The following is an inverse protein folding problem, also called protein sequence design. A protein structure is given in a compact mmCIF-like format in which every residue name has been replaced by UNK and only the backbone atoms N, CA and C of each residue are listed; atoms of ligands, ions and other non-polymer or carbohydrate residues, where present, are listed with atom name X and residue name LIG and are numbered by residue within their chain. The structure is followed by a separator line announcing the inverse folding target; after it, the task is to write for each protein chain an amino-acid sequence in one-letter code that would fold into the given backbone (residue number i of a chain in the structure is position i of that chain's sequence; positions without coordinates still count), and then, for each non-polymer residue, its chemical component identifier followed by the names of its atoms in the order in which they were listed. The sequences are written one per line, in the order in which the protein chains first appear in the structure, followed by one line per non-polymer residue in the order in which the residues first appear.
data_IF_355354032759
#
_entry.id   IF_355354032759
#
_cell.length_a   1.000
_cell.length_b   1.000
_cell.length_c   1.000
_cell.angle_alpha   90.00
_cell.angle_beta   90.00
_cell.angle_gamma   90.00
#
_symmetry.space_group_name_H-M   'P 1'
#
loop_
_entity.id
_entity.type
_entity.pdbx_description
1 polymer ?
2 non-polymer ?
3 non-polymer ?
4 water ?
#
# COMPACT_ATOMS: atom_id res chain seq x y z
N UNK A 49 17.30 -22.27 -8.60
CA UNK A 49 16.38 -23.43 -8.81
C UNK A 49 16.01 -24.00 -7.45
N UNK A 50 14.75 -24.40 -7.22
CA UNK A 50 13.71 -24.49 -8.26
C UNK A 50 12.29 -24.56 -7.65
N UNK A 51 11.31 -23.94 -8.32
CA UNK A 51 9.89 -24.04 -7.91
C UNK A 51 9.04 -24.51 -9.09
N UNK A 52 7.92 -25.16 -8.80
CA UNK A 52 7.02 -25.67 -9.82
C UNK A 52 5.57 -25.32 -9.49
N UNK A 53 5.01 -24.38 -10.25
CA UNK A 53 3.63 -23.91 -10.05
C UNK A 53 2.76 -24.30 -11.25
N UNK A 54 1.85 -25.26 -11.03
CA UNK A 54 0.95 -25.73 -12.08
C UNK A 54 1.72 -26.14 -13.33
N UNK A 55 2.55 -27.18 -13.18
CA UNK A 55 3.35 -27.70 -14.28
C UNK A 55 4.60 -26.89 -14.52
N UNK A 56 4.44 -25.60 -14.75
CA UNK A 56 5.54 -24.74 -15.19
C UNK A 56 6.63 -24.58 -14.12
N UNK A 57 7.88 -24.70 -14.56
CA UNK A 57 9.05 -24.67 -13.67
C UNK A 57 9.68 -23.28 -13.64
N UNK A 58 10.07 -22.83 -12.45
CA UNK A 58 10.66 -21.51 -12.26
C UNK A 58 11.93 -21.62 -11.43
N UNK A 59 13.01 -21.00 -11.90
CA UNK A 59 14.30 -21.03 -11.20
C UNK A 59 14.45 -19.79 -10.32
N UNK A 60 14.89 -20.01 -9.06
CA UNK A 60 14.94 -18.93 -8.07
C UNK A 60 16.22 -18.09 -8.19
N UNK A 61 16.09 -16.88 -8.73
CA UNK A 61 17.22 -15.94 -8.82
C UNK A 61 17.69 -15.52 -7.43
N UNK A 62 16.78 -15.00 -6.63
CA UNK A 62 17.06 -14.66 -5.23
C UNK A 62 15.77 -14.43 -4.44
N UNK A 63 15.92 -14.24 -3.14
CA UNK A 63 14.78 -13.98 -2.28
C UNK A 63 14.62 -12.47 -2.06
N UNK A 64 13.54 -11.92 -2.58
CA UNK A 64 13.20 -10.52 -2.39
C UNK A 64 12.73 -10.27 -0.96
N UNK A 65 11.72 -11.03 -0.55
CA UNK A 65 11.09 -10.86 0.75
C UNK A 65 11.20 -12.12 1.59
N UNK A 66 11.22 -11.94 2.91
CA UNK A 66 11.36 -13.03 3.86
C UNK A 66 10.24 -13.01 4.90
N UNK A 67 10.16 -14.09 5.67
CA UNK A 67 9.10 -14.28 6.64
C UNK A 67 9.22 -15.63 7.34
N UNK A 68 8.18 -16.04 8.08
CA UNK A 68 6.87 -15.38 8.05
C UNK A 68 5.72 -16.26 8.52
N UNK A 69 5.58 -17.47 7.97
CA UNK A 69 6.41 -18.02 6.88
C UNK A 69 5.87 -17.59 5.52
N UNK A 70 6.45 -16.53 4.97
CA UNK A 70 6.03 -15.96 3.70
C UNK A 70 7.28 -15.47 2.99
N UNK A 71 7.64 -16.13 1.89
CA UNK A 71 8.86 -15.81 1.18
C UNK A 71 8.58 -15.45 -0.27
N UNK A 72 8.97 -14.24 -0.65
CA UNK A 72 8.83 -13.75 -2.02
C UNK A 72 10.16 -13.97 -2.74
N UNK A 73 10.14 -14.76 -3.80
CA UNK A 73 11.34 -15.06 -4.57
C UNK A 73 11.27 -14.37 -5.92
N UNK A 74 12.38 -13.77 -6.32
CA UNK A 74 12.57 -13.32 -7.69
C UNK A 74 12.91 -14.56 -8.49
N UNK A 75 12.18 -14.83 -9.57
CA UNK A 75 12.38 -16.07 -10.33
C UNK A 75 12.29 -15.87 -11.84
N UNK A 76 12.67 -16.92 -12.58
CA UNK A 76 12.66 -16.93 -14.04
C UNK A 76 11.98 -18.19 -14.58
N UNK A 77 11.09 -18.02 -15.55
CA UNK A 77 10.40 -19.15 -16.18
C UNK A 77 11.27 -19.81 -17.25
N UNK A 78 10.72 -20.84 -17.91
CA UNK A 78 11.44 -21.59 -18.95
C UNK A 78 12.01 -20.73 -20.08
N UNK A 79 11.38 -19.58 -20.37
CA UNK A 79 11.87 -18.63 -21.37
C UNK A 79 12.57 -17.42 -20.75
N UNK A 80 13.07 -17.59 -19.52
CA UNK A 80 13.83 -16.56 -18.80
C UNK A 80 13.16 -15.17 -18.73
N UNK A 81 11.84 -15.17 -18.57
CA UNK A 81 11.09 -13.96 -18.24
C UNK A 81 11.03 -13.86 -16.73
N UNK A 82 11.06 -12.63 -16.20
CA UNK A 82 11.17 -12.43 -14.75
C UNK A 82 9.81 -12.25 -14.06
N UNK A 83 9.60 -13.04 -13.01
CA UNK A 83 8.38 -12.99 -12.20
C UNK A 83 8.76 -12.95 -10.72
N UNK A 84 7.76 -12.72 -9.87
CA UNK A 84 7.89 -12.91 -8.43
C UNK A 84 7.03 -14.09 -8.03
N UNK A 85 7.51 -14.90 -7.10
CA UNK A 85 6.71 -15.99 -6.54
C UNK A 85 6.65 -15.83 -5.03
N UNK A 86 5.45 -15.57 -4.54
CA UNK A 86 5.19 -15.55 -3.10
C UNK A 86 4.88 -16.98 -2.67
N UNK A 87 5.63 -17.46 -1.67
CA UNK A 87 5.40 -18.77 -1.08
C UNK A 87 4.90 -18.58 0.34
N UNK A 88 3.76 -19.20 0.65
CA UNK A 88 3.21 -19.20 1.99
C UNK A 88 3.16 -20.63 2.50
N UNK A 89 3.52 -20.83 3.78
CA UNK A 89 3.37 -22.13 4.42
C UNK A 89 2.07 -22.15 5.24
N UNK A 90 1.16 -23.04 4.85
CA UNK A 90 -0.15 -23.15 5.50
C UNK A 90 -0.19 -24.11 6.68
N UNK A 91 0.94 -24.76 6.98
CA UNK A 91 0.98 -25.83 7.98
C UNK A 91 0.61 -25.41 9.41
N UNK A 92 0.53 -24.11 9.67
CA UNK A 92 0.05 -23.62 10.98
C UNK A 92 -1.06 -22.56 10.89
N UNK A 93 -1.62 -22.37 9.70
CA UNK A 93 -2.72 -21.44 9.53
C UNK A 93 -4.02 -22.10 9.99
N UNK A 94 -4.79 -21.38 10.81
CA UNK A 94 -6.10 -21.83 11.25
C UNK A 94 -7.13 -21.49 10.17
N UNK A 95 -8.40 -21.77 10.43
CA UNK A 95 -9.45 -21.62 9.43
C UNK A 95 -9.80 -20.19 9.06
N UNK A 96 -9.70 -19.26 10.00
CA UNK A 96 -9.93 -17.86 9.68
C UNK A 96 -8.81 -17.34 8.80
N UNK A 97 -7.58 -17.62 9.22
CA UNK A 97 -6.38 -17.25 8.46
C UNK A 97 -6.48 -17.76 7.04
N UNK A 98 -6.70 -19.06 6.90
CA UNK A 98 -6.84 -19.68 5.57
C UNK A 98 -7.90 -18.94 4.78
N UNK A 99 -9.08 -18.75 5.38
CA UNK A 99 -10.17 -18.08 4.69
C UNK A 99 -9.81 -16.67 4.26
N UNK A 100 -9.08 -15.95 5.12
CA UNK A 100 -8.62 -14.60 4.76
C UNK A 100 -7.61 -14.61 3.61
N UNK A 101 -6.76 -15.64 3.57
CA UNK A 101 -5.82 -15.82 2.48
C UNK A 101 -6.60 -16.10 1.19
N UNK A 102 -7.55 -17.01 1.28
CA UNK A 102 -8.42 -17.35 0.15
C UNK A 102 -9.18 -16.12 -0.35
N UNK A 103 -9.72 -15.34 0.59
CA UNK A 103 -10.53 -14.17 0.25
C UNK A 103 -9.72 -13.15 -0.56
N UNK A 104 -8.52 -12.81 -0.07
CA UNK A 104 -7.67 -11.85 -0.76
C UNK A 104 -7.22 -12.35 -2.14
N UNK A 105 -6.87 -13.63 -2.24
CA UNK A 105 -6.47 -14.22 -3.52
C UNK A 105 -7.59 -14.09 -4.54
N UNK A 106 -8.82 -14.32 -4.09
CA UNK A 106 -10.02 -14.21 -4.94
C UNK A 106 -10.16 -12.80 -5.51
N UNK A 107 -10.08 -11.81 -4.64
CA UNK A 107 -10.23 -10.42 -5.05
C UNK A 107 -9.11 -9.96 -5.97
N UNK A 108 -7.86 -10.25 -5.58
CA UNK A 108 -6.72 -9.87 -6.41
C UNK A 108 -6.89 -10.43 -7.82
N UNK A 109 -7.35 -11.67 -7.90
CA UNK A 109 -7.60 -12.30 -9.18
C UNK A 109 -8.66 -11.56 -9.98
N UNK A 110 -9.75 -11.18 -9.31
CA UNK A 110 -10.85 -10.46 -9.98
C UNK A 110 -10.46 -9.06 -10.43
N UNK A 111 -9.87 -8.30 -9.51
CA UNK A 111 -9.55 -6.89 -9.76
C UNK A 111 -8.39 -6.67 -10.73
N UNK A 112 -7.79 -7.77 -11.19
CA UNK A 112 -6.83 -7.76 -12.30
C UNK A 112 -7.33 -6.94 -13.48
N UNK A 113 -8.54 -7.27 -13.93
CA UNK A 113 -9.13 -6.67 -15.12
C UNK A 113 -9.43 -5.19 -14.97
N UNK A 114 -9.66 -4.74 -13.73
CA UNK A 114 -10.17 -3.40 -13.49
C UNK A 114 -9.11 -2.32 -13.41
N UNK A 115 -7.85 -2.67 -13.17
CA UNK A 115 -6.76 -1.69 -13.16
C UNK A 115 -5.38 -2.31 -13.30
N UNK A 116 -4.48 -1.58 -13.96
CA UNK A 116 -3.08 -1.99 -14.07
C UNK A 116 -2.20 -1.29 -13.02
N UNK A 117 -2.83 -0.65 -12.04
CA UNK A 117 -2.13 -0.20 -10.83
C UNK A 117 -2.38 -1.18 -9.69
N UNK A 118 -3.02 -2.31 -10.00
CA UNK A 118 -3.09 -3.45 -9.10
C UNK A 118 -2.16 -4.51 -9.66
N UNK A 119 -1.24 -4.97 -8.82
CA UNK A 119 -0.16 -5.87 -9.22
C UNK A 119 -0.70 -7.10 -9.94
N UNK A 120 -0.10 -7.43 -11.08
CA UNK A 120 -0.56 -8.57 -11.89
C UNK A 120 -0.27 -9.91 -11.19
N UNK A 121 -1.27 -10.78 -11.18
CA UNK A 121 -1.16 -12.15 -10.68
C UNK A 121 -1.46 -13.09 -11.85
N UNK A 122 -0.44 -13.80 -12.30
CA UNK A 122 -0.50 -14.56 -13.56
C UNK A 122 -1.07 -15.95 -13.41
N UNK A 123 -0.82 -16.58 -12.27
CA UNK A 123 -1.20 -17.97 -12.05
C UNK A 123 -0.88 -18.28 -10.59
N UNK A 124 -1.55 -19.27 -10.03
CA UNK A 124 -1.23 -19.71 -8.67
C UNK A 124 -1.59 -21.16 -8.39
N UNK A 125 -0.79 -21.79 -7.53
CA UNK A 125 -1.03 -23.15 -7.08
C UNK A 125 -1.27 -23.11 -5.57
N UNK A 126 -2.26 -23.86 -5.11
CA UNK A 126 -2.72 -23.76 -3.72
C UNK A 126 -3.23 -25.10 -3.19
N UNK A 127 -2.53 -25.63 -2.18
CA UNK A 127 -2.89 -26.91 -1.56
C UNK A 127 -3.24 -26.66 -0.09
N UNK A 128 -3.28 -27.73 0.69
CA UNK A 128 -3.48 -27.61 2.13
C UNK A 128 -2.21 -27.26 2.87
N UNK A 129 -1.06 -27.50 2.24
CA UNK A 129 0.23 -27.27 2.90
C UNK A 129 0.85 -25.91 2.55
N UNK A 130 0.58 -25.41 1.34
CA UNK A 130 1.25 -24.21 0.86
C UNK A 130 0.44 -23.41 -0.17
N UNK A 131 0.95 -22.23 -0.50
CA UNK A 131 0.47 -21.43 -1.64
C UNK A 131 1.67 -20.94 -2.46
N UNK A 132 1.53 -20.98 -3.78
CA UNK A 132 2.51 -20.39 -4.70
C UNK A 132 1.78 -19.43 -5.63
N UNK A 133 2.31 -18.22 -5.75
CA UNK A 133 1.65 -17.20 -6.55
C UNK A 133 2.63 -16.55 -7.52
N UNK A 134 2.49 -16.86 -8.80
CA UNK A 134 3.34 -16.26 -9.83
C UNK A 134 2.84 -14.85 -10.10
N UNK A 135 3.70 -13.86 -9.88
CA UNK A 135 3.31 -12.46 -9.96
C UNK A 135 4.27 -11.60 -10.77
N UNK A 136 3.73 -10.46 -11.23
CA UNK A 136 4.50 -9.38 -11.80
C UNK A 136 5.64 -9.03 -10.84
N UNK A 137 6.83 -8.86 -11.39
CA UNK A 137 8.01 -8.57 -10.59
C UNK A 137 8.33 -7.07 -10.57
N UNK A 138 8.73 -6.55 -9.41
CA UNK A 138 8.92 -5.11 -9.21
C UNK A 138 10.33 -4.68 -8.84
N UNK A 139 10.62 -3.40 -9.05
CA UNK A 139 11.97 -2.88 -8.83
C UNK A 139 12.26 -2.71 -7.32
N UNK A 140 11.43 -1.94 -6.65
CA UNK A 140 11.58 -1.66 -5.22
C UNK A 140 10.22 -1.28 -4.63
N UNK A 141 10.02 -1.53 -3.34
CA UNK A 141 8.80 -1.06 -2.66
C UNK A 141 8.97 0.43 -2.35
N UNK A 142 7.85 1.14 -2.20
CA UNK A 142 7.90 2.60 -2.04
C UNK A 142 8.63 3.04 -0.77
N UNK A 143 8.46 2.29 0.33
CA UNK A 143 9.08 2.67 1.60
C UNK A 143 10.60 2.64 1.52
N UNK A 144 11.14 1.61 0.89
CA UNK A 144 12.58 1.49 0.69
C UNK A 144 13.11 2.58 -0.23
N UNK A 145 12.34 2.90 -1.28
CA UNK A 145 12.71 3.95 -2.23
C UNK A 145 12.75 5.31 -1.56
N UNK A 146 11.66 5.67 -0.89
CA UNK A 146 11.59 6.93 -0.16
C UNK A 146 12.74 7.04 0.83
N UNK A 147 12.92 6.03 1.67
CA UNK A 147 14.02 6.00 2.62
C UNK A 147 15.36 6.36 1.97
N UNK A 148 15.65 5.73 0.83
CA UNK A 148 16.91 5.97 0.13
C UNK A 148 16.96 7.30 -0.60
N UNK A 149 15.84 7.73 -1.21
CA UNK A 149 15.85 8.98 -1.97
C UNK A 149 15.98 10.22 -1.08
N UNK A 150 16.76 11.19 -1.56
CA UNK A 150 17.02 12.42 -0.82
C UNK A 150 15.80 13.32 -0.82
N UNK A 151 15.24 13.56 -2.01
CA UNK A 151 13.99 14.31 -2.17
C UNK A 151 13.38 14.05 -3.55
N UNK A 152 12.06 13.91 -3.59
CA UNK A 152 11.36 13.46 -4.79
C UNK A 152 11.13 14.60 -5.79
N UNK A 153 11.23 14.27 -7.08
CA UNK A 153 10.92 15.19 -8.17
C UNK A 153 9.42 15.53 -8.16
N UNK A 154 9.06 16.83 -8.17
CA UNK A 154 7.64 17.21 -8.10
C UNK A 154 6.73 16.50 -9.11
N UNK A 155 7.26 16.24 -10.30
CA UNK A 155 6.50 15.53 -11.33
C UNK A 155 6.32 14.06 -10.94
N UNK A 156 7.39 13.45 -10.43
CA UNK A 156 7.39 12.05 -10.02
C UNK A 156 6.35 11.78 -8.93
N UNK A 157 6.28 12.70 -7.97
CA UNK A 157 5.35 12.62 -6.84
C UNK A 157 3.89 12.62 -7.28
N UNK A 158 3.53 13.62 -8.06
CA UNK A 158 2.17 13.75 -8.60
C UNK A 158 1.76 12.52 -9.41
N UNK A 159 2.73 11.96 -10.14
CA UNK A 159 2.51 10.77 -10.95
C UNK A 159 2.26 9.55 -10.07
N UNK A 160 3.06 9.40 -9.03
CA UNK A 160 2.85 8.32 -8.06
C UNK A 160 1.50 8.47 -7.37
N UNK A 161 1.13 9.71 -7.06
CA UNK A 161 -0.12 10.00 -6.38
C UNK A 161 -1.32 9.53 -7.18
N UNK A 162 -1.28 9.73 -8.50
CA UNK A 162 -2.35 9.28 -9.39
C UNK A 162 -2.47 7.76 -9.37
N UNK A 163 -1.31 7.09 -9.40
CA UNK A 163 -1.26 5.63 -9.33
C UNK A 163 -1.91 5.13 -8.05
N UNK A 164 -1.52 5.73 -6.93
CA UNK A 164 -2.07 5.38 -5.62
C UNK A 164 -3.59 5.56 -5.55
N UNK A 165 -4.09 6.68 -6.10
CA UNK A 165 -5.53 6.92 -6.13
C UNK A 165 -6.26 5.87 -6.98
N UNK A 166 -5.75 5.62 -8.19
CA UNK A 166 -6.38 4.67 -9.12
C UNK A 166 -6.55 3.27 -8.50
N UNK A 167 -5.51 2.78 -7.81
CA UNK A 167 -5.53 1.46 -7.19
C UNK A 167 -6.47 1.41 -5.98
N UNK A 168 -6.32 2.37 -5.07
CA UNK A 168 -7.16 2.46 -3.89
C UNK A 168 -8.63 2.70 -4.26
N UNK A 169 -8.86 3.49 -5.31
CA UNK A 169 -10.20 3.71 -5.85
C UNK A 169 -10.83 2.40 -6.30
N UNK A 170 -10.04 1.55 -6.96
CA UNK A 170 -10.54 0.29 -7.48
C UNK A 170 -11.05 -0.64 -6.37
N UNK A 171 -10.26 -0.80 -5.31
CA UNK A 171 -10.65 -1.70 -4.23
C UNK A 171 -11.90 -1.16 -3.51
N UNK A 172 -11.98 0.16 -3.38
CA UNK A 172 -13.17 0.78 -2.78
C UNK A 172 -14.41 0.40 -3.57
N UNK A 173 -14.28 0.46 -4.91
CA UNK A 173 -15.40 0.15 -5.80
C UNK A 173 -15.85 -1.32 -5.77
N UNK A 174 -15.21 -2.14 -4.93
CA UNK A 174 -15.65 -3.51 -4.68
C UNK A 174 -15.85 -3.76 -3.18
N UNK A 175 -16.11 -2.69 -2.44
CA UNK A 175 -16.41 -2.78 -1.01
C UNK A 175 -15.22 -3.02 -0.10
N UNK A 176 -14.00 -2.87 -0.62
CA UNK A 176 -12.79 -3.12 0.16
C UNK A 176 -12.18 -1.83 0.67
N UNK A 177 -12.11 -1.69 2.00
CA UNK A 177 -11.27 -0.68 2.64
C UNK A 177 -9.98 -1.37 3.11
N UNK A 178 -8.83 -0.82 2.73
CA UNK A 178 -7.55 -1.38 3.15
C UNK A 178 -7.37 -1.19 4.66
N UNK A 179 -7.45 0.06 5.12
CA UNK A 179 -7.39 0.42 6.54
C UNK A 179 -6.01 0.35 7.22
N UNK A 180 -4.96 0.10 6.43
CA UNK A 180 -3.58 0.02 6.97
C UNK A 180 -2.57 0.32 5.87
N UNK A 181 -2.78 1.44 5.19
CA UNK A 181 -1.97 1.81 4.03
C UNK A 181 -0.66 2.48 4.47
N UNK A 182 0.46 1.89 4.07
CA UNK A 182 1.79 2.45 4.32
C UNK A 182 2.51 2.43 2.98
N UNK A 183 3.54 3.28 2.82
CA UNK A 183 4.36 3.20 1.61
C UNK A 183 4.80 1.77 1.29
N UNK A 184 5.09 0.98 2.32
CA UNK A 184 5.42 -0.45 2.17
C UNK A 184 4.40 -1.23 1.33
N UNK A 185 3.14 -0.80 1.33
CA UNK A 185 2.08 -1.47 0.57
C UNK A 185 2.07 -1.16 -0.92
N UNK A 186 3.06 -0.40 -1.41
CA UNK A 186 3.15 -0.05 -2.82
C UNK A 186 4.47 -0.48 -3.45
N UNK A 187 4.39 -0.94 -4.68
CA UNK A 187 5.52 -1.49 -5.43
C UNK A 187 5.78 -0.68 -6.71
N UNK A 188 7.02 -0.24 -6.89
CA UNK A 188 7.43 0.43 -8.13
C UNK A 188 7.72 -0.60 -9.21
N UNK A 189 6.84 -0.65 -10.22
CA UNK A 189 7.00 -1.55 -11.36
C UNK A 189 7.02 -0.74 -12.64
N UNK A 190 8.17 -0.69 -13.31
CA UNK A 190 8.35 0.09 -14.54
C UNK A 190 8.04 1.57 -14.30
N UNK A 191 8.60 2.13 -13.22
CA UNK A 191 8.37 3.52 -12.85
C UNK A 191 6.91 3.85 -12.63
N UNK A 192 6.24 3.05 -11.80
CA UNK A 192 4.79 3.14 -11.66
C UNK A 192 4.37 2.40 -10.39
N UNK A 193 3.63 3.08 -9.52
CA UNK A 193 3.20 2.46 -8.27
C UNK A 193 2.06 1.47 -8.48
N UNK A 194 2.17 0.29 -7.87
CA UNK A 194 1.10 -0.70 -7.87
C UNK A 194 0.82 -1.20 -6.45
N UNK A 195 -0.46 -1.33 -6.12
CA UNK A 195 -0.87 -1.83 -4.80
C UNK A 195 -0.62 -3.33 -4.74
N UNK A 196 0.15 -3.77 -3.75
CA UNK A 196 0.53 -5.18 -3.66
C UNK A 196 -0.52 -6.00 -2.91
N UNK A 197 -1.09 -5.44 -1.84
CA UNK A 197 -2.13 -6.15 -1.06
C UNK A 197 -3.34 -5.27 -0.76
N UNK A 198 -4.42 -5.91 -0.35
CA UNK A 198 -5.67 -5.22 0.01
C UNK A 198 -5.94 -5.25 1.52
N UNK A 199 -4.96 -5.70 2.30
CA UNK A 199 -5.06 -5.70 3.76
C UNK A 199 -6.06 -6.67 4.36
N UNK A 200 -6.50 -7.65 3.57
CA UNK A 200 -7.45 -8.66 4.04
C UNK A 200 -6.68 -9.77 4.74
N UNK A 201 -5.67 -10.29 4.06
CA UNK A 201 -4.98 -11.51 4.48
C UNK A 201 -4.08 -11.33 5.69
N UNK A 202 -3.42 -10.18 5.81
CA UNK A 202 -2.32 -10.02 6.78
C UNK A 202 -2.75 -9.76 8.23
N UNK A 203 -3.14 -10.86 8.89
CA UNK A 203 -3.23 -10.89 10.34
C UNK A 203 -2.28 -11.99 10.86
N UNK A 204 -1.29 -12.34 10.03
CA UNK A 204 -0.22 -13.27 10.40
C UNK A 204 0.88 -13.20 9.35
N UNK A 214 13.67 -8.52 13.71
CA UNK A 214 12.28 -8.07 13.59
C UNK A 214 11.79 -7.28 14.82
N UNK A 215 11.33 -6.06 14.56
CA UNK A 215 10.97 -5.07 15.58
C UNK A 215 9.52 -5.36 16.10
N UNK A 216 8.81 -4.49 16.85
CA UNK A 216 9.06 -3.05 17.17
C UNK A 216 8.80 -2.09 15.96
N UNK A 217 8.00 -2.57 15.00
CA UNK A 217 7.59 -1.81 13.81
C UNK A 217 6.21 -2.32 13.35
N UNK A 218 5.22 -1.44 13.13
CA UNK A 218 5.31 0.01 13.35
C UNK A 218 4.12 0.72 12.70
N UNK A 219 4.40 1.81 11.98
CA UNK A 219 3.42 2.45 11.08
C UNK A 219 2.16 3.02 11.79
N UNK A 220 2.32 3.41 13.05
CA UNK A 220 1.25 4.09 13.80
C UNK A 220 1.07 5.54 13.29
N UNK A 221 2.10 6.07 12.63
CA UNK A 221 2.06 7.38 12.00
C UNK A 221 0.90 7.56 11.02
N UNK A 222 0.56 6.48 10.33
CA UNK A 222 -0.44 6.52 9.27
C UNK A 222 -1.87 6.25 9.77
N UNK A 223 -2.00 6.08 11.09
CA UNK A 223 -3.29 5.72 11.68
C UNK A 223 -4.23 6.92 11.73
N UNK A 224 -5.45 6.77 11.19
CA UNK A 224 -6.42 7.86 11.22
C UNK A 224 -7.06 7.99 12.60
N UNK A 225 -7.49 9.21 12.97
CA UNK A 225 -7.97 9.49 14.33
C UNK A 225 -9.23 8.70 14.71
N UNK A 226 -10.15 8.53 13.78
CA UNK A 226 -11.41 7.84 14.05
C UNK A 226 -11.26 6.35 14.40
N UNK A 227 -10.14 5.74 14.00
CA UNK A 227 -9.81 4.39 14.44
C UNK A 227 -9.44 4.38 15.93
N UNK A 228 -8.89 5.50 16.40
CA UNK A 228 -8.45 5.65 17.79
C UNK A 228 -9.62 6.02 18.70
N UNK A 229 -10.45 6.97 18.26
CA UNK A 229 -11.61 7.40 19.03
C UNK A 229 -12.62 6.25 19.21
N UNK A 230 -12.74 5.42 18.18
CA UNK A 230 -13.55 4.21 18.23
C UNK A 230 -12.74 3.07 18.84
N UNK A 231 -12.73 2.99 20.17
CA UNK A 231 -12.06 1.91 20.91
C UNK A 231 -12.82 1.55 22.18
N UNK A 244 -14.38 -0.24 7.60
CA UNK A 244 -15.16 0.99 7.54
C UNK A 244 -14.38 2.19 8.14
N UNK A 245 -14.27 3.32 7.43
CA UNK A 245 -14.84 3.56 6.10
C UNK A 245 -13.74 3.94 5.09
N UNK A 246 -14.10 4.11 3.81
CA UNK A 246 -13.16 4.57 2.77
C UNK A 246 -12.36 5.83 3.07
N UNK A 247 -12.88 6.70 3.94
CA UNK A 247 -12.18 7.92 4.33
C UNK A 247 -10.92 7.62 5.14
N UNK A 248 -10.91 6.48 5.85
CA UNK A 248 -9.72 6.03 6.59
C UNK A 248 -8.54 5.87 5.66
N UNK A 249 -8.78 5.28 4.49
CA UNK A 249 -7.74 5.10 3.48
C UNK A 249 -7.27 6.45 2.94
N UNK A 250 -8.18 7.42 2.84
CA UNK A 250 -7.81 8.75 2.38
C UNK A 250 -6.79 9.39 3.33
N UNK A 251 -7.08 9.35 4.62
CA UNK A 251 -6.16 9.86 5.64
C UNK A 251 -4.76 9.28 5.46
N UNK A 252 -4.70 7.95 5.36
CA UNK A 252 -3.44 7.25 5.27
C UNK A 252 -2.65 7.63 4.00
N UNK A 253 -3.35 7.71 2.87
CA UNK A 253 -2.74 8.20 1.63
C UNK A 253 -2.24 9.63 1.80
N UNK A 254 -3.02 10.43 2.53
CA UNK A 254 -2.63 11.80 2.85
C UNK A 254 -1.35 11.90 3.64
N UNK A 255 -1.09 10.89 4.48
CA UNK A 255 0.17 10.80 5.22
C UNK A 255 1.34 10.36 4.34
N UNK A 256 1.07 9.50 3.37
CA UNK A 256 2.09 9.07 2.42
C UNK A 256 2.52 10.23 1.53
N UNK A 257 1.56 11.07 1.15
CA UNK A 257 1.83 12.25 0.33
C UNK A 257 2.55 13.31 1.15
N UNK A 258 2.04 13.56 2.35
CA UNK A 258 2.68 14.49 3.28
C UNK A 258 4.17 14.13 3.40
N UNK A 259 4.45 12.84 3.48
CA UNK A 259 5.83 12.35 3.56
C UNK A 259 6.60 12.65 2.28
N UNK A 260 5.96 12.42 1.13
CA UNK A 260 6.58 12.70 -0.16
C UNK A 260 6.72 14.19 -0.39
N UNK A 261 5.87 14.99 0.26
CA UNK A 261 5.96 16.44 0.17
C UNK A 261 7.03 16.98 1.14
N UNK A 262 6.77 16.84 2.44
CA UNK A 262 7.59 17.50 3.47
C UNK A 262 8.69 16.65 4.12
N UNK A 263 8.89 15.42 3.63
CA UNK A 263 9.98 14.57 4.12
C UNK A 263 9.74 13.82 5.43
N UNK A 264 8.63 14.10 6.10
CA UNK A 264 8.25 13.37 7.30
C UNK A 264 6.73 13.22 7.31
N UNK A 265 6.22 12.33 8.17
CA UNK A 265 4.77 12.20 8.35
C UNK A 265 4.32 13.24 9.38
N UNK A 266 3.04 13.65 9.32
CA UNK A 266 2.55 14.78 10.13
C UNK A 266 2.99 14.77 11.60
N UNK A 267 2.84 13.63 12.26
CA UNK A 267 3.17 13.51 13.68
C UNK A 267 4.45 12.71 13.92
N UNK A 268 5.32 12.61 12.91
CA UNK A 268 6.50 11.75 13.02
C UNK A 268 7.41 12.15 14.17
N UNK A 269 7.51 13.44 14.44
CA UNK A 269 8.43 13.94 15.46
C UNK A 269 7.98 13.69 16.90
N UNK A 270 6.74 13.24 17.10
CA UNK A 270 6.29 12.79 18.42
C UNK A 270 6.71 11.33 18.57
N UNK A 271 7.88 11.11 19.17
CA UNK A 271 8.44 9.76 19.23
C UNK A 271 7.81 8.92 20.36
N UNK A 272 7.05 9.55 21.25
CA UNK A 272 6.26 8.80 22.23
C UNK A 272 4.95 8.34 21.62
N UNK A 273 4.68 7.04 21.73
CA UNK A 273 3.47 6.43 21.17
C UNK A 273 2.17 7.02 21.74
N UNK A 274 2.02 6.96 23.06
CA UNK A 274 0.80 7.46 23.70
C UNK A 274 0.57 8.92 23.33
N UNK A 275 1.65 9.71 23.33
CA UNK A 275 1.60 11.12 22.96
C UNK A 275 1.14 11.28 21.52
N UNK A 276 1.69 10.45 20.65
CA UNK A 276 1.39 10.46 19.22
C UNK A 276 -0.11 10.36 18.97
N UNK A 277 -0.73 9.31 19.53
CA UNK A 277 -2.16 9.08 19.35
C UNK A 277 -2.99 10.25 19.89
N UNK A 278 -2.69 10.68 21.11
CA UNK A 278 -3.35 11.86 21.69
C UNK A 278 -3.27 13.04 20.72
N UNK A 279 -2.12 13.20 20.08
CA UNK A 279 -1.90 14.26 19.10
C UNK A 279 -2.75 14.07 17.85
N UNK A 280 -2.84 12.82 17.38
CA UNK A 280 -3.65 12.50 16.19
C UNK A 280 -5.13 12.82 16.40
N UNK A 281 -5.67 12.47 17.56
CA UNK A 281 -7.11 12.67 17.83
C UNK A 281 -7.47 14.06 18.36
N UNK A 282 -6.48 14.86 18.76
CA UNK A 282 -6.74 16.16 19.38
C UNK A 282 -6.99 17.24 18.33
N UNK A 283 -8.22 17.79 18.29
CA UNK A 283 -8.55 18.82 17.30
C UNK A 283 -7.77 20.12 17.50
N UNK A 284 -7.35 20.40 18.73
CA UNK A 284 -6.57 21.59 19.05
C UNK A 284 -5.11 21.49 18.63
N UNK A 285 -4.65 20.28 18.31
CA UNK A 285 -3.30 20.07 17.79
C UNK A 285 -3.26 20.49 16.33
N UNK A 286 -2.54 21.58 16.02
CA UNK A 286 -2.50 22.12 14.68
C UNK A 286 -1.47 21.36 13.83
N UNK A 287 -1.96 20.66 12.80
CA UNK A 287 -1.06 20.01 11.85
C UNK A 287 -0.44 21.08 10.97
N UNK A 288 0.87 20.99 10.77
CA UNK A 288 1.61 22.02 10.03
C UNK A 288 1.61 21.76 8.52
N UNK A 289 1.51 22.83 7.74
CA UNK A 289 1.52 22.76 6.28
C UNK A 289 2.36 23.91 5.71
N UNK A 290 3.70 23.81 5.84
CA UNK A 290 4.60 24.85 5.34
C UNK A 290 4.30 25.24 3.90
N UNK A 291 4.29 26.54 3.62
CA UNK A 291 4.04 27.02 2.26
C UNK A 291 5.00 26.39 1.27
N UNK A 292 4.48 26.05 0.10
CA UNK A 292 5.24 25.40 -0.96
C UNK A 292 4.76 25.96 -2.30
N UNK A 293 5.55 25.77 -3.37
CA UNK A 293 5.15 26.27 -4.69
C UNK A 293 3.80 25.73 -5.17
N UNK A 294 3.63 24.41 -5.06
CA UNK A 294 2.39 23.76 -5.48
C UNK A 294 1.31 23.97 -4.43
N UNK A 295 0.51 25.02 -4.63
CA UNK A 295 -0.62 25.32 -3.74
C UNK A 295 -1.70 24.25 -3.87
N UNK A 296 -1.74 23.60 -5.03
CA UNK A 296 -2.60 22.43 -5.23
C UNK A 296 -2.27 21.34 -4.23
N UNK A 297 -0.99 20.97 -4.17
CA UNK A 297 -0.50 19.96 -3.24
C UNK A 297 -0.84 20.30 -1.79
N UNK A 298 -0.59 21.56 -1.40
CA UNK A 298 -1.00 22.06 -0.09
C UNK A 298 -2.45 21.71 0.21
N UNK A 299 -3.33 22.10 -0.71
CA UNK A 299 -4.76 21.92 -0.52
C UNK A 299 -5.14 20.45 -0.39
N UNK A 300 -4.57 19.62 -1.26
CA UNK A 300 -4.80 18.17 -1.20
C UNK A 300 -4.43 17.64 0.17
N UNK A 301 -3.27 18.05 0.69
CA UNK A 301 -2.79 17.60 1.99
C UNK A 301 -3.69 18.06 3.14
N UNK A 302 -4.18 19.29 3.05
CA UNK A 302 -5.10 19.83 4.05
C UNK A 302 -6.42 19.08 4.06
N UNK A 303 -6.88 18.66 2.88
CA UNK A 303 -8.18 18.00 2.72
C UNK A 303 -8.20 16.55 3.22
N UNK A 304 -7.11 15.83 2.97
CA UNK A 304 -6.99 14.44 3.37
C UNK A 304 -6.80 14.28 4.87
N UNK A 305 -6.24 15.31 5.52
CA UNK A 305 -5.89 15.22 6.94
C UNK A 305 -6.88 15.96 7.86
N UNK A 306 -8.12 16.11 7.40
CA UNK A 306 -9.19 16.65 8.23
C UNK A 306 -9.75 15.56 9.14
N UNK A 307 -9.68 15.80 10.45
CA UNK A 307 -9.97 14.77 11.46
C UNK A 307 -11.42 14.24 11.40
N UNK A 308 -12.37 15.09 11.08
CA UNK A 308 -13.75 14.64 10.87
C UNK A 308 -13.86 13.99 9.49
N UNK A 309 -14.08 12.66 9.45
CA UNK A 309 -14.15 11.97 8.16
C UNK A 309 -15.22 12.51 7.20
N UNK A 310 -16.30 13.06 7.74
CA UNK A 310 -17.33 13.70 6.91
C UNK A 310 -16.70 14.86 6.14
N UNK A 311 -15.97 15.71 6.86
CA UNK A 311 -15.27 16.84 6.28
C UNK A 311 -14.14 16.42 5.33
N UNK A 312 -13.59 15.24 5.56
CA UNK A 312 -12.47 14.77 4.75
C UNK A 312 -12.89 14.54 3.29
N UNK A 313 -11.95 14.79 2.39
CA UNK A 313 -12.17 14.62 0.95
C UNK A 313 -12.22 13.13 0.60
N UNK A 314 -13.03 12.78 -0.38
CA UNK A 314 -13.14 11.40 -0.87
C UNK A 314 -12.23 11.18 -2.07
N UNK A 315 -12.12 9.93 -2.51
CA UNK A 315 -11.24 9.59 -3.64
C UNK A 315 -11.76 10.17 -4.96
N UNK A 316 -13.08 10.08 -5.21
CA UNK A 316 -13.62 10.72 -6.40
C UNK A 316 -13.34 12.23 -6.46
N UNK A 317 -13.50 12.92 -5.33
CA UNK A 317 -13.16 14.33 -5.24
C UNK A 317 -11.66 14.56 -5.48
N UNK A 318 -10.83 13.66 -4.98
CA UNK A 318 -9.38 13.73 -5.21
C UNK A 318 -9.02 13.52 -6.68
N UNK A 319 -9.82 12.72 -7.40
CA UNK A 319 -9.58 12.44 -8.81
C UNK A 319 -10.02 13.60 -9.71
N UNK A 320 -10.87 14.50 -9.18
CA UNK A 320 -11.28 15.70 -9.90
C UNK A 320 -10.51 16.93 -9.44
N UNK A 321 -9.54 16.72 -8.54
CA UNK A 321 -8.75 17.82 -7.99
C UNK A 321 -7.77 18.32 -9.04
N UNK A 322 -7.53 19.64 -9.08
CA UNK A 322 -6.56 20.20 -10.00
C UNK A 322 -5.13 19.68 -9.84
N UNK A 323 -4.81 19.09 -8.68
CA UNK A 323 -3.50 18.52 -8.45
C UNK A 323 -3.21 17.39 -9.41
N UNK A 324 -4.22 16.55 -9.67
CA UNK A 324 -4.08 15.39 -10.56
C UNK A 324 -4.65 15.63 -11.96
N UNK A 325 -5.30 16.77 -12.17
CA UNK A 325 -5.92 17.07 -13.46
C UNK A 325 -5.20 18.23 -14.17
N UNK A 326 -5.09 19.37 -13.50
CA UNK A 326 -4.46 20.54 -14.10
C UNK A 326 -2.96 20.29 -14.22
N UNK A 327 -2.42 20.74 -15.35
CA UNK A 327 -1.21 20.19 -15.93
C UNK A 327 -0.15 21.28 -16.18
N UNK A 328 0.89 21.36 -15.34
CA UNK A 328 1.00 20.64 -14.07
C UNK A 328 1.68 21.54 -13.02
X LIG B 1 10.94 -5.72 -4.36
X LIG B 1 10.06 -6.36 -5.23
X LIG B 1 8.91 -6.95 -4.71
X LIG B 1 8.64 -6.90 -3.33
X LIG B 1 9.53 -6.25 -2.48
X LIG B 1 10.67 -5.66 -2.99
X LIG B 1 6.86 -8.20 -5.11
X LIG B 1 6.12 -8.78 -6.10
X LIG B 1 4.93 -9.42 -5.76
X LIG B 1 4.53 -9.45 -4.42
X LIG B 1 5.30 -8.84 -3.42
X LIG B 1 6.48 -8.21 -3.77
X LIG B 1 7.40 -7.54 -2.80
X LIG B 1 8.01 -7.60 -5.55
X LIG B 1 7.12 -7.51 -1.59
X LIG B 1 8.02 -7.80 -6.89
X LIG B 1 6.83 -8.53 -7.22
X LIG C 1 1.78 -12.71 3.38
X LIG C 1 0.53 -13.13 3.95
X LIG C 1 0.03 -14.41 3.28
X LIG C 1 -1.11 -14.10 2.47
X LIG C 1 -1.19 -14.93 1.31
X LIG C 1 -2.40 -14.50 0.49
X LIG C 1 -2.27 -13.13 0.11
X LIG C 1 -1.62 -12.95 -1.14
X LIG C 1 -1.45 -11.46 -1.44
X LIG C 1 -0.06 -11.18 -1.66
X LIG C 1 0.16 -9.85 -2.09
X LIG C 1 1.65 -9.57 -2.05
X LIG C 1 2.05 -9.25 -0.71
X LIG C 1 3.20 -9.98 -0.28
X LIG C 1 3.78 -9.44 1.01
X LIG C 1 4.16 -10.54 1.86
#
# INVERSE_FOLDING_TARGET
HHHHHHSSGLVPRGSGMKETAAAKFERQHMDSPDLGTDDDDKASSSANECISVKGRIYSILKQIGSGGSSKVFQVLNEKKQIYAIKYVNLEEADNQTLDSYRNEIAYLNKLQQHSDKIIRLYDYEITDQYIYMVMECGNIDLNSWLKKKKSIDPWERKSYWKNMLEAVHTIHQHGIVHSDLKPANFLIVDGMLKLIDFGIANQMQPDTTSVVKDSQVGAVNYMPPEAIKDMSSSRENGKSKSKISPKSDVWSLGCILYYMTYGKTPFQQIINQISKLHAIIDPNHEIEFPDIPEKDLQDVLKCCLKRDPKQRISIPELLAHPYVQIQTHPVNQMAKGTTEEMKYVLGQLVGLNSPNSILKAAKTLYEHYSGGESHNSSSSKTFEKKRGKK
537 C1 C2 C3 C4 C5 C6 C11 C12 C13 C14 C15 C16 C20 C21 O22 N23 N24
7PE O19 C18 C17 O16 C15 C14 O13 C12 C11 O10 C9 C8 O7 C6 C5 O4
#
